data_IF_713674777328
#
_entry.id   IF_713674777328
#
_cell.length_a   1.000
_cell.length_b   1.000
_cell.length_c   1.000
_cell.angle_alpha   90.00
_cell.angle_beta   90.00
_cell.angle_gamma   90.00
#
_symmetry.space_group_name_H-M   'P 1'
#
loop_
_entity.id
_entity.type
_entity.pdbx_description
1 polymer ?
#
# COMPACT_ATOMS: atom_id res chain seq x y z
N UNK A 1 11.71 -6.07 12.93
CA UNK A 1 11.54 -7.36 11.48
C UNK A 1 12.86 -8.45 12.07
N UNK A 2 12.13 -9.86 11.39
CA UNK A 2 13.46 -10.84 11.41
C UNK A 2 14.33 -10.74 10.16
N UNK A 3 15.16 -12.05 10.01
CA UNK A 3 15.93 -12.56 9.16
C UNK A 3 15.37 -12.84 7.87
N UNK A 4 14.08 -13.21 8.38
CA UNK A 4 13.58 -13.76 7.55
C UNK A 4 12.05 -12.81 6.82
N UNK A 5 12.83 -11.35 7.39
CA UNK A 5 11.74 -10.32 6.82
C UNK A 5 10.13 -10.30 7.17
N UNK A 6 9.89 -11.29 8.38
CA UNK A 6 8.50 -11.01 8.79
C UNK A 6 8.62 -9.16 9.56
N UNK A 7 7.77 -8.83 9.54
CA UNK A 7 7.37 -7.68 10.30
C UNK A 7 6.27 -7.51 11.24
N UNK A 8 6.75 -7.30 12.12
CA UNK A 8 5.61 -6.21 12.96
C UNK A 8 5.55 -4.99 13.16
N UNK A 9 3.88 -4.66 12.56
CA UNK A 9 3.36 -3.71 12.58
C UNK A 9 2.32 -3.33 13.25
N UNK A 10 2.48 -2.00 13.89
CA UNK A 10 1.65 -1.43 14.46
C UNK A 10 0.42 -0.17 13.97
N UNK A 11 -0.65 0.24 14.05
CA UNK A 11 -1.85 0.41 13.64
C UNK A 11 -1.96 0.60 12.34
N UNK A 12 -1.41 -1.53 11.96
CA UNK A 12 -1.80 -1.45 10.81
C UNK A 12 -3.44 -1.36 9.83
N UNK A 13 -3.07 -0.69 8.75
CA UNK A 13 -4.50 -0.19 7.93
C UNK A 13 -4.16 -0.96 6.70
N UNK A 14 -5.49 -1.82 6.10
CA UNK A 14 -5.81 -2.45 4.74
C UNK A 14 -6.17 -1.84 3.69
N UNK A 15 -6.07 -1.38 2.92
CA UNK A 15 -6.25 -1.46 1.85
C UNK A 15 -6.84 -2.36 0.58
N UNK A 16 -8.64 -3.09 0.56
CA UNK A 16 -8.70 -3.71 -0.14
C UNK A 16 -9.46 -3.25 -1.80
N UNK A 17 -9.46 -4.02 -2.58
CA UNK A 17 -9.83 -3.59 -4.09
C UNK A 17 -11.32 -4.90 -4.54
N UNK A 18 -12.28 -4.54 -4.63
CA UNK A 18 -13.11 -5.43 -5.33
C UNK A 18 -12.89 -6.04 -6.73
N UNK A 19 -13.63 -6.42 -7.46
CA UNK A 19 -13.75 -7.47 -8.61
C UNK A 19 -13.99 -5.58 -9.75
N UNK A 20 -14.84 -5.23 -9.38
CA UNK A 20 -15.56 -3.93 -9.78
C UNK A 20 -14.18 -3.13 -9.52
N UNK A 21 -12.83 -2.96 -8.83
CA UNK A 21 -12.26 -1.78 -8.85
C UNK A 21 -12.48 -0.57 -7.26
N UNK A 22 -13.37 -0.94 -6.75
CA UNK A 22 -13.62 -0.10 -6.37
C UNK A 22 -12.90 -0.38 -4.66
N UNK A 23 -12.24 0.66 -4.03
CA UNK A 23 -11.52 0.24 -3.19
C UNK A 23 -12.28 0.69 -1.56
N UNK A 24 -11.60 -0.21 -0.65
CA UNK A 24 -12.20 -0.12 0.60
C UNK A 24 -11.10 -0.22 1.86
N UNK A 25 -11.33 0.30 2.90
CA UNK A 25 -10.16 0.12 4.03
C UNK A 25 -10.84 -0.10 5.67
N UNK A 26 -10.25 -1.32 6.17
CA UNK A 26 -10.13 -1.31 7.42
C UNK A 26 -9.21 -1.54 8.29
N UNK A 27 -9.22 -1.14 9.68
CA UNK A 27 -7.83 -0.93 10.48
C UNK A 27 -7.55 -2.65 11.42
N UNK A 28 -6.47 -3.05 11.52
CA UNK A 28 -6.10 -4.04 11.92
C UNK A 28 -5.49 -4.03 13.19
N UNK A 29 -5.31 -2.99 13.60
CA UNK A 29 -4.16 -3.09 14.89
C UNK A 29 -3.03 -3.10 14.76
N UNK A 30 -2.37 -3.71 15.96
CA UNK A 30 -0.87 -4.76 16.09
C UNK A 30 -1.51 -6.23 14.82
N UNK A 31 -0.30 -6.18 14.08
CA UNK A 31 -0.34 -6.67 12.84
C UNK A 31 1.16 -8.15 12.59
N UNK A 32 1.32 -9.11 12.15
CA UNK A 32 2.87 -9.86 11.82
C UNK A 32 2.63 -10.04 10.14
N UNK A 33 3.19 -8.79 9.62
CA UNK A 33 2.99 -9.46 8.10
C UNK A 33 4.52 -10.58 8.02
N UNK A 34 3.66 -11.44 6.75
CA UNK A 34 4.76 -12.72 6.93
C UNK A 34 6.19 -12.64 5.82
N UNK A 35 7.21 -12.51 5.65
CA UNK A 35 8.04 -12.41 5.28
C UNK A 35 8.06 -12.82 3.43
N UNK A 36 7.67 -14.36 3.79
CA UNK A 36 7.51 -15.14 2.72
C UNK A 36 6.06 -14.51 1.59
N UNK A 37 5.44 -13.61 1.87
CA UNK A 37 4.49 -13.14 0.93
C UNK A 37 4.55 -11.53 0.85
N UNK A 38 5.43 -10.80 1.46
CA UNK A 38 5.68 -9.66 1.08
C UNK A 38 6.50 -9.64 -0.25
N UNK A 39 6.28 -8.39 -1.19
CA UNK A 39 6.28 -8.49 -2.89
C UNK A 39 6.79 -6.82 -2.92
N UNK A 40 6.40 -6.04 -1.65
CA UNK A 40 7.16 -4.64 -1.86
C UNK A 40 7.55 -3.90 -0.34
N UNK A 41 7.95 -3.01 0.03
CA UNK A 41 8.30 -2.35 1.01
C UNK A 41 8.96 -1.11 0.91
N UNK A 42 8.01 -0.16 0.69
CA UNK A 42 7.86 1.43 0.84
C UNK A 42 7.77 2.61 1.67
N UNK A 43 8.66 3.74 1.78
CA UNK A 43 8.32 4.59 2.87
C UNK A 43 7.18 5.01 2.18
N UNK A 44 6.16 5.49 3.59
CA UNK A 44 5.04 6.07 3.14
C UNK A 44 5.21 7.36 2.95
N UNK A 45 6.17 8.25 4.25
CA UNK A 45 6.73 9.57 3.94
C UNK A 45 7.38 9.89 2.74
N UNK A 46 6.90 11.04 2.43
CA UNK A 46 7.37 11.11 0.70
C UNK A 46 6.83 10.65 -0.53
N UNK A 47 5.93 9.50 -0.33
CA UNK A 47 5.02 8.94 -1.63
C UNK A 47 3.66 10.14 -1.27
N UNK A 48 3.72 10.05 -2.52
CA UNK A 48 2.27 10.77 -3.72
C UNK A 48 1.60 10.16 -4.60
N UNK A 49 0.31 10.20 -4.26
CA UNK A 49 -0.54 9.96 -5.79
C UNK A 49 -0.61 10.69 -7.06
N UNK A 50 -0.15 10.57 -7.81
CA UNK A 50 0.15 11.71 -8.73
C UNK A 50 -0.75 11.71 -10.16
N UNK A 51 -1.22 12.23 -10.71
CA UNK A 51 -1.77 12.56 -11.89
C UNK A 51 -0.99 11.70 -13.26
N UNK A 52 -1.38 10.99 -14.17
CA UNK A 52 -0.71 10.16 -14.85
C UNK A 52 0.23 11.56 -15.62
N UNK A 53 1.58 11.52 -15.85
CA UNK A 53 2.75 12.66 -15.85
C UNK A 53 2.73 12.32 -17.31
N UNK A 54 1.92 11.39 -18.54
CA UNK A 54 1.98 11.63 -19.72
C UNK A 54 0.80 11.80 -20.15
N UNK A 55 -0.49 12.24 -19.24
CA UNK A 55 -1.90 12.61 -19.91
C UNK A 55 -0.79 13.89 -20.77
N UNK A 56 -1.07 13.87 -22.06
CA UNK A 56 -1.45 15.05 -23.02
C UNK A 56 -2.21 16.30 -22.49
N UNK A 57 -1.87 17.67 -22.39
CA UNK A 57 -2.47 18.79 -22.07
C UNK A 57 -3.52 18.81 -23.06
N UNK A 58 -4.63 18.90 -22.89
CA UNK A 58 -6.16 18.64 -23.68
C UNK A 58 -5.61 20.55 -24.45
N UNK A 59 -5.38 20.62 -25.56
CA UNK A 59 -5.12 22.10 -26.30
C UNK A 59 -6.48 23.00 -26.29
N UNK A 60 -6.76 23.64 -25.43
CA UNK A 60 -8.01 24.69 -25.45
C UNK A 60 -8.08 25.11 -27.14
#
# INVERSE_FOLDING_TARGET
YDALMNLVLDDGKETVRDDQGNESTRSLGLVVARGTLLVLVSPVDGSEEIANPFAQAEED
#
